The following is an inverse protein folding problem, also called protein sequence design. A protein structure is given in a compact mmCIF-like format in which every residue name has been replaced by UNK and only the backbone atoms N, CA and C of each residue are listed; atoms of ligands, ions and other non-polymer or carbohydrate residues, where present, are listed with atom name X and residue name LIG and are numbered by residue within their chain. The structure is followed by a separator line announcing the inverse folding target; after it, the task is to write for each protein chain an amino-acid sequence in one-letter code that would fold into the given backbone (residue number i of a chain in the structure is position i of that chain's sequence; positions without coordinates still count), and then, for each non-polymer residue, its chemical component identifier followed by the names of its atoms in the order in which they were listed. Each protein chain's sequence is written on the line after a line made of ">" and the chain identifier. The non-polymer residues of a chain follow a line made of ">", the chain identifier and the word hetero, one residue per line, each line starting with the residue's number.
data_IF_679252363680
#
_entry.id   IF_679252363680
#
_cell.length_a   1.000
_cell.length_b   1.000
_cell.length_c   1.000
_cell.angle_alpha   90.00
_cell.angle_beta   90.00
_cell.angle_gamma   90.00
#
_symmetry.space_group_name_H-M   'P 1'
#
loop_
_entity.id
_entity.type
_entity.pdbx_description
1 polymer ?
#
# COMPACT_ATOMS: atom_id res chain seq x y z
N UNK A 1 21.07 7.27 -12.07
CA UNK A 1 19.96 8.07 -13.05
C UNK A 1 20.23 9.62 -12.08
N UNK A 2 20.68 10.24 -13.28
CA UNK A 2 20.12 12.38 -13.04
C UNK A 2 19.28 12.62 -12.86
N UNK A 3 18.16 12.94 -12.20
CA UNK A 3 17.03 13.99 -12.20
C UNK A 3 16.20 13.63 -11.15
N UNK A 4 15.33 14.18 -10.84
CA UNK A 4 13.93 14.40 -9.50
C UNK A 4 13.41 12.57 -9.68
N UNK A 5 12.78 12.53 -8.63
CA UNK A 5 11.86 11.14 -8.44
C UNK A 5 10.56 11.54 -9.32
N UNK A 6 10.02 11.43 -10.02
CA UNK A 6 8.45 11.28 -10.40
C UNK A 6 7.67 10.85 -9.15
N UNK A 7 6.41 11.94 -8.83
CA UNK A 7 5.94 11.81 -8.08
C UNK A 7 4.51 11.29 -8.65
N UNK A 8 3.86 9.80 -8.04
CA UNK A 8 2.85 9.25 -8.48
C UNK A 8 1.46 9.45 -7.65
N UNK A 9 0.29 10.31 -8.04
CA UNK A 9 -1.04 10.17 -7.25
C UNK A 9 -1.51 9.24 -6.76
N UNK A 10 -2.01 8.81 -6.08
CA UNK A 10 -3.41 7.84 -5.68
C UNK A 10 -4.43 8.18 -4.52
N UNK A 11 -5.38 7.15 -4.71
CA UNK A 11 -6.32 7.33 -4.08
C UNK A 11 -6.94 6.17 -2.81
N UNK A 12 -6.93 6.16 -1.72
CA UNK A 12 -7.24 4.77 -1.00
C UNK A 12 -8.93 4.40 -1.66
N UNK A 13 -8.81 3.46 -2.05
CA UNK A 13 -9.85 2.57 -2.25
C UNK A 13 -10.52 1.85 -1.97
N UNK A 14 -10.03 0.32 -0.80
CA UNK A 14 -10.57 -0.43 -0.64
C UNK A 14 -12.24 -0.14 -0.37
N UNK A 15 -12.49 -1.25 -0.62
CA UNK A 15 -14.23 -1.56 -0.60
C UNK A 15 -14.18 -2.93 0.90
N UNK A 16 -14.57 -2.65 1.72
CA UNK A 16 -14.85 -3.73 2.73
C UNK A 16 -16.42 -4.29 2.57
N UNK A 17 -16.71 -5.72 1.94
CA UNK A 17 -17.92 -5.79 1.80
C UNK A 17 -18.44 -6.20 3.27
N UNK A 18 -17.93 -6.69 4.73
CA UNK A 18 -18.50 -6.89 5.94
C UNK A 18 -19.05 -5.90 6.54
N UNK A 19 -18.82 -5.24 6.10
CA UNK A 19 -19.35 -3.36 6.61
C UNK A 19 -19.97 -2.63 5.68
N UNK A 20 -19.86 -2.68 4.26
CA UNK A 20 -20.30 -1.97 3.18
C UNK A 20 -19.26 -0.54 3.62
N UNK A 21 -18.22 -1.13 3.47
CA UNK A 21 -17.40 0.32 3.65
C UNK A 21 -16.28 0.54 2.14
N UNK A 22 -16.87 1.73 1.27
CA UNK A 22 -16.15 2.14 0.17
C UNK A 22 -15.44 3.40 0.36
N UNK A 23 -14.34 3.49 0.81
CA UNK A 23 -13.70 4.98 1.17
C UNK A 23 -13.79 6.06 0.23
N UNK A 24 -13.90 5.54 -1.40
CA UNK A 24 -13.84 6.21 -2.41
C UNK A 24 -15.01 7.19 -1.93
N UNK A 25 -16.43 6.49 -1.39
CA UNK A 25 -17.19 6.94 -0.93
C UNK A 25 -17.59 7.60 0.22
N UNK A 26 -16.32 7.66 1.57
CA UNK A 26 -17.19 7.64 2.69
C UNK A 26 -16.28 9.17 2.50
N UNK A 27 -14.63 9.32 1.59
CA UNK A 27 -13.85 10.37 1.15
C UNK A 27 -15.05 11.19 0.41
N UNK A 28 -16.17 11.08 0.07
CA UNK A 28 -17.00 11.80 -0.90
C UNK A 28 -15.81 11.91 -2.41
N UNK A 29 -14.60 11.29 -2.76
CA UNK A 29 -14.26 11.14 -3.80
C UNK A 29 -14.98 10.59 -4.94
N UNK A 30 -15.82 9.65 -4.79
CA UNK A 30 -16.51 9.63 -5.70
C UNK A 30 -17.61 10.57 -6.70
N UNK A 31 -17.26 11.42 -6.23
CA UNK A 31 -18.15 13.02 -5.93
C UNK A 31 -17.46 13.95 -6.94
N UNK A 32 -16.37 14.14 -5.95
CA UNK A 32 -15.37 15.21 -6.23
C UNK A 32 -14.08 14.55 -6.99
N UNK A 33 -13.75 13.90 -7.71
CA UNK A 33 -13.24 13.14 -8.18
C UNK A 33 -11.77 14.16 -9.18
N UNK A 34 -13.14 14.84 -10.04
CA UNK A 34 -12.38 15.87 -11.25
C UNK A 34 -11.64 16.53 -10.76
N UNK A 35 -12.22 17.24 -9.38
CA UNK A 35 -11.67 18.44 -8.28
C UNK A 35 -10.47 17.48 -7.92
N UNK A 36 -10.29 16.76 -7.83
CA UNK A 36 -9.34 16.10 -6.92
C UNK A 36 -7.96 15.85 -7.89
N UNK A 37 -8.51 15.20 -9.20
CA UNK A 37 -7.35 15.25 -9.87
C UNK A 37 -6.86 16.41 -10.68
N UNK A 38 -7.91 17.30 -10.61
CA UNK A 38 -7.12 18.72 -10.66
C UNK A 38 -5.98 19.18 -10.18
N UNK A 39 -6.19 19.42 -8.35
CA UNK A 39 -5.22 19.14 -7.30
C UNK A 39 -4.08 18.49 -7.55
N UNK A 40 -4.20 17.20 -7.88
CA UNK A 40 -3.31 16.53 -8.80
C UNK A 40 -1.96 17.09 -9.23
N UNK A 41 -2.92 17.50 -10.51
CA UNK A 41 -1.99 18.23 -11.78
C UNK A 41 -1.40 19.23 -11.50
N UNK A 42 -2.42 20.40 -10.76
CA UNK A 42 -1.87 21.44 -9.93
C UNK A 42 -0.62 21.33 -9.30
N UNK A 43 -0.55 20.01 -8.32
CA UNK A 43 0.63 19.37 -7.76
C UNK A 43 2.18 19.28 -8.63
N UNK A 44 1.65 19.23 -9.71
CA UNK A 44 3.04 18.71 -10.91
C UNK A 44 2.97 17.53 -11.32
N UNK A 45 1.92 16.55 -11.07
CA UNK A 45 1.90 14.89 -10.62
C UNK A 45 1.27 14.72 -12.04
N UNK A 46 1.52 14.05 -12.81
CA UNK A 46 1.04 13.18 -14.64
C UNK A 46 1.25 11.83 -14.31
N UNK A 47 1.53 11.07 -13.17
CA UNK A 47 0.97 9.84 -13.07
C UNK A 47 0.14 9.54 -12.08
N UNK A 48 -0.71 8.73 -11.83
CA UNK A 48 -2.04 8.34 -11.14
C UNK A 48 -2.22 6.94 -10.63
N UNK A 49 -2.32 6.30 -9.88
CA UNK A 49 -2.45 4.88 -9.32
C UNK A 49 -4.24 5.05 -9.27
N UNK A 50 -5.02 4.81 -9.94
CA UNK A 50 -5.89 5.16 -10.10
C UNK A 50 -7.30 3.71 -9.89
N UNK A 51 -7.74 3.35 -9.15
CA UNK A 51 -8.25 2.32 -8.32
C UNK A 51 -10.06 2.36 -9.58
N UNK A 52 -9.98 1.01 -10.03
CA UNK A 52 -10.82 0.46 -10.95
C UNK A 52 -11.87 -0.43 -9.83
N UNK A 53 -12.90 -0.20 -9.50
CA UNK A 53 -13.75 -0.59 -8.74
C UNK A 53 -14.96 -1.21 -9.45
N UNK A 54 -13.87 -2.82 -9.64
CA UNK A 54 -14.69 -4.01 -9.51
C UNK A 54 -15.99 -4.66 -9.23
N UNK A 55 -16.30 -3.99 -7.65
CA UNK A 55 -17.11 -4.10 -6.77
C UNK A 55 -18.35 -3.31 -7.05
N UNK A 56 -18.16 -2.17 -8.16
CA UNK A 56 -19.44 -1.31 -8.61
C UNK A 56 -19.60 -2.06 -10.18
N UNK A 57 -18.60 -2.37 -10.77
CA UNK A 57 -18.78 -2.68 -12.07
C UNK A 57 -19.64 -3.98 -12.31
N UNK A 58 -19.19 -4.99 -11.56
CA UNK A 58 -19.58 -6.16 -11.92
C UNK A 58 -20.75 -6.65 -10.85
N UNK A 59 -21.69 -5.87 -10.36
CA UNK A 59 -22.92 -6.40 -9.55
C UNK A 59 -23.65 -7.31 -10.11
N UNK A 60 -23.52 -8.11 -11.33
CA UNK A 60 -24.29 -9.17 -11.49
C UNK A 60 -22.95 -10.04 -12.45
N UNK A 61 -22.74 -11.08 -11.66
CA UNK A 61 -22.02 -11.62 -12.90
C UNK A 61 -21.71 -12.17 -14.28
N UNK A 62 -20.82 -11.33 -14.56
CA UNK A 62 -20.20 -11.46 -16.53
C UNK A 62 -21.34 -10.07 -16.59
N UNK A 63 -21.73 -8.85 -16.38
CA UNK A 63 -21.89 -7.52 -16.33
C UNK A 63 -21.60 -6.57 -16.07
N UNK A 64 -20.40 -6.22 -16.87
CA UNK A 64 -20.15 -4.95 -16.41
C UNK A 64 -20.78 -3.67 -16.78
N UNK A 65 -21.13 -2.91 -16.08
CA UNK A 65 -21.15 -1.59 -15.75
C UNK A 65 -19.76 -0.88 -15.81
N UNK A 66 -19.39 -0.07 -17.35
CA UNK A 66 -17.99 0.92 -17.27
C UNK A 66 -18.62 2.39 -17.13
N UNK A 67 -19.46 2.71 -17.57
CA UNK A 67 -19.81 4.25 -17.78
C UNK A 67 -19.00 5.01 -16.79
N UNK A 68 -18.42 5.14 -15.29
CA UNK A 68 -17.83 6.01 -14.73
C UNK A 68 -16.36 5.64 -14.93
N UNK A 69 -15.77 4.50 -15.34
CA UNK A 69 -14.57 3.84 -15.11
C UNK A 69 -14.32 4.79 -16.64
N UNK A 70 -14.91 4.88 -17.52
CA UNK A 70 -15.18 5.44 -19.37
C UNK A 70 -14.85 7.00 -18.88
N UNK A 71 -15.78 7.42 -17.82
CA UNK A 71 -15.88 8.80 -17.67
C UNK A 71 -13.93 9.02 -16.86
N UNK A 72 -13.46 8.57 -16.51
CA UNK A 72 -12.68 8.78 -15.44
C UNK A 72 -10.95 8.53 -16.45
N UNK A 73 -11.21 7.41 -16.97
CA UNK A 73 -9.94 6.96 -17.37
C UNK A 73 -9.73 7.88 -18.53
N UNK A 74 -10.88 8.03 -19.35
CA UNK A 74 -11.21 9.25 -20.81
C UNK A 74 -10.70 10.66 -20.29
N UNK A 75 -11.18 10.86 -18.84
CA UNK A 75 -10.66 12.58 -18.46
C UNK A 75 -9.02 12.41 -18.07
N UNK A 76 -9.03 11.60 -17.57
CA UNK A 76 -7.14 10.87 -17.29
C UNK A 76 -6.08 11.38 -18.42
N UNK A 77 -6.64 10.15 -19.36
CA UNK A 77 -6.10 10.85 -21.00
C UNK A 77 -6.14 11.83 -21.60
N UNK A 78 -7.29 12.66 -21.32
CA UNK A 78 -7.54 14.23 -22.40
C UNK A 78 -6.92 14.69 -21.46
N UNK A 79 -6.52 14.76 -20.22
CA UNK A 79 -5.63 15.71 -19.23
C UNK A 79 -4.28 15.25 -19.30
N UNK A 80 -3.74 14.30 -20.07
CA UNK A 80 -2.53 14.05 -20.23
C UNK A 80 -1.75 13.30 -18.57
N UNK A 81 -2.64 12.59 -18.37
CA UNK A 81 -2.58 11.66 -16.57
C UNK A 81 -1.99 10.62 -16.97
N UNK A 82 -1.17 10.03 -17.02
CA UNK A 82 -0.77 8.44 -17.48
C UNK A 82 -1.82 7.84 -16.16
N UNK A 83 -2.41 7.13 -16.14
CA UNK A 83 -3.23 5.80 -15.33
C UNK A 83 -2.33 4.53 -15.25
N UNK A 84 -2.00 4.77 -14.06
CA UNK A 84 -1.40 3.16 -13.45
C UNK A 84 -2.60 2.88 -12.87
N UNK A 85 -3.30 1.60 -13.37
CA UNK A 85 -4.54 1.47 -13.09
C UNK A 85 -4.23 0.26 -12.05
N UNK A 86 -5.56 0.68 -10.59
CA UNK A 86 -5.58 -0.58 -9.84
C UNK A 86 -6.63 -1.36 -9.82
N UNK A 87 -6.67 -2.79 -9.94
CA UNK A 87 -7.99 -3.52 -10.62
C UNK A 87 -8.70 -4.17 -9.40
N UNK A 88 -7.84 -4.19 -8.32
CA UNK A 88 -8.53 -4.61 -7.29
C UNK A 88 -7.57 -4.37 -5.88
N UNK A 89 -7.73 -3.50 -5.37
CA UNK A 89 -7.49 -2.87 -4.04
C UNK A 89 -8.20 -3.64 -3.04
N UNK A 90 -7.00 -4.41 -2.52
CA UNK A 90 -7.73 -5.61 -1.09
C UNK A 90 -8.81 -6.01 -0.93
N UNK A 91 -10.12 -5.93 -0.28
CA UNK A 91 -11.29 -6.78 -0.05
C UNK A 91 -11.69 -6.15 -1.53
N UNK A 92 -11.92 -4.97 -2.18
CA UNK A 92 -12.61 -4.73 -3.80
C UNK A 92 -13.01 -5.63 -4.45
N UNK A 93 -13.54 -6.95 -4.23
CA UNK A 93 -14.34 -7.68 -5.17
C UNK A 93 -15.84 -7.93 -4.97
N UNK A 94 -16.45 -7.97 -6.11
CA UNK A 94 -18.03 -8.07 -6.26
C UNK A 94 -18.96 -8.33 -4.85
N UNK A 95 -20.02 -7.90 -4.46
CA UNK A 95 -20.52 -8.68 -3.51
C UNK A 95 -21.07 -9.74 -3.53
N UNK A 96 -21.26 -10.44 -4.90
CA UNK A 96 -21.87 -11.95 -4.95
C UNK A 96 -20.95 -13.08 -4.97
N UNK A 97 -19.66 -12.64 -5.00
CA UNK A 97 -18.33 -13.33 -4.14
C UNK A 97 -18.55 -13.47 -2.68
N UNK A 98 -18.25 -14.77 -2.38
CA UNK A 98 -18.49 -14.98 -1.03
C UNK A 98 -16.97 -15.02 0.00
N UNK A 99 -16.12 -14.13 -0.81
CA UNK A 99 -14.81 -13.29 -0.28
C UNK A 99 -13.50 -14.45 -0.95
N UNK A 100 -12.84 -14.48 -0.37
CA UNK A 100 -11.43 -14.75 -1.29
C UNK A 100 -11.36 -16.46 -1.00
N UNK A 101 -12.06 -17.33 -0.68
CA UNK A 101 -12.48 -18.24 -0.45
C UNK A 101 -13.01 -19.00 -1.58
N UNK A 102 -14.24 -18.15 -2.38
CA UNK A 102 -14.87 -18.99 -3.24
C UNK A 102 -14.26 -19.03 -4.35
N UNK A 103 -14.77 -20.29 -4.52
CA UNK A 103 -14.08 -21.19 -6.02
C UNK A 103 -14.52 -20.03 -7.00
N UNK A 104 -15.40 -19.52 -7.08
CA UNK A 104 -15.71 -18.52 -8.41
C UNK A 104 -14.57 -17.28 -8.40
N UNK A 105 -13.96 -16.93 -7.51
CA UNK A 105 -12.93 -15.90 -7.44
C UNK A 105 -12.16 -15.93 -8.59
N UNK A 106 -11.61 -17.08 -8.68
CA UNK A 106 -10.32 -17.13 -10.08
C UNK A 106 -10.68 -17.04 -11.05
N UNK A 107 -12.26 -17.00 -11.38
CA UNK A 107 -12.78 -17.36 -12.77
C UNK A 107 -13.61 -16.26 -13.00
N UNK A 108 -13.95 -15.51 -11.99
CA UNK A 108 -14.45 -14.29 -12.13
C UNK A 108 -12.92 -12.41 -12.37
N UNK A 109 -12.52 -13.39 -11.69
CA UNK A 109 -10.70 -12.18 -11.98
C UNK A 109 -10.30 -12.32 -13.12
N UNK A 110 -10.20 -13.28 -13.97
CA UNK A 110 -10.11 -13.79 -15.01
C UNK A 110 -11.35 -13.15 -16.06
N UNK A 111 -12.30 -13.27 -15.88
CA UNK A 111 -13.11 -12.51 -17.09
C UNK A 111 -12.98 -11.06 -16.60
N UNK A 112 -12.80 -10.55 -15.47
CA UNK A 112 -12.75 -9.13 -15.01
C UNK A 112 -11.81 -8.25 -15.86
N UNK A 113 -10.55 -8.80 -15.80
CA UNK A 113 -9.16 -8.50 -16.37
C UNK A 113 -9.39 -8.64 -18.09
N UNK A 114 -9.79 -9.58 -18.47
CA UNK A 114 -10.22 -9.79 -20.05
C UNK A 114 -11.10 -8.63 -20.67
N UNK A 115 -12.06 -8.51 -19.16
CA UNK A 115 -13.45 -7.81 -20.09
C UNK A 115 -12.52 -6.12 -19.82
N UNK A 116 -11.73 -5.68 -18.90
CA UNK A 116 -11.04 -4.60 -18.80
C UNK A 116 -10.10 -3.85 -20.24
N UNK A 117 -8.82 -5.50 -20.36
CA UNK A 117 -8.01 -5.28 -21.14
C UNK A 117 -8.43 -5.05 -22.42
N UNK A 118 -9.75 -5.66 -22.96
CA UNK A 118 -10.61 -5.67 -24.18
C UNK A 118 -11.11 -4.23 -24.56
N UNK A 119 -11.32 -3.71 -23.50
CA UNK A 119 -12.27 -2.28 -23.96
C UNK A 119 -10.81 -1.15 -23.31
N UNK A 120 -9.81 -1.61 -22.67
CA UNK A 120 -9.35 0.15 -22.53
C UNK A 120 -7.70 -0.61 -22.92
N UNK A 121 -7.31 -0.91 -24.21
CA UNK A 121 -6.02 -1.59 -24.64
C UNK A 121 -5.34 -0.42 -24.75
N UNK A 122 -5.17 0.60 -24.49
CA UNK A 122 -4.77 1.56 -24.76
C UNK A 122 -3.90 1.96 -22.89
N UNK A 123 -4.20 1.38 -21.67
CA UNK A 123 -3.54 1.19 -20.34
C UNK A 123 -2.61 0.67 -21.08
N UNK A 124 -1.08 1.53 -20.60
CA UNK A 124 0.07 1.35 -20.08
C UNK A 124 1.03 0.59 -18.67
N UNK A 125 -0.26 1.09 -18.12
CA UNK A 125 0.34 0.51 -16.62
C UNK A 125 -0.87 -0.05 -15.62
N UNK A 126 -0.50 -0.94 -14.85
CA UNK A 126 -1.67 -1.42 -14.42
C UNK A 126 -1.07 -2.05 -12.75
N UNK A 127 -1.95 -1.89 -11.26
CA UNK A 127 -1.70 -3.06 -10.64
C UNK A 127 -2.76 -3.51 -10.43
N UNK A 128 -2.30 -5.61 -10.40
CA UNK A 128 -3.29 -6.30 -11.01
C UNK A 128 -4.11 -6.19 -9.54
N UNK A 129 -3.36 -5.92 -8.36
CA UNK A 129 -3.99 -6.59 -6.85
C UNK A 129 -3.08 -5.71 -6.06
N UNK A 130 -3.72 -5.20 -4.98
CA UNK A 130 -2.85 -4.06 -3.88
C UNK A 130 -2.76 -5.36 -2.74
N UNK A 131 -1.36 -5.36 -2.66
CA UNK A 131 -0.66 -6.14 -1.26
C UNK A 131 -1.52 -7.03 -0.88
N UNK A 132 -0.90 -8.58 -1.63
CA UNK A 132 -1.48 -9.85 -1.96
C UNK A 132 -1.18 -10.08 -0.25
N UNK A 133 0.19 -9.89 0.35
CA UNK A 133 0.16 -10.73 1.08
C UNK A 133 -0.23 -10.01 2.38
N UNK A 134 -0.56 -8.60 2.80
CA UNK A 134 -1.21 -7.80 3.88
C UNK A 134 -2.89 -8.26 3.61
N UNK A 135 -3.50 -8.29 2.59
CA UNK A 135 -4.45 -8.89 2.24
C UNK A 135 -4.38 -10.47 2.84
N UNK A 136 -3.97 -11.25 2.54
CA UNK A 136 -3.97 -12.74 2.93
C UNK A 136 -3.63 -12.92 4.58
N UNK A 137 -2.53 -11.86 5.09
CA UNK A 137 -2.50 -11.60 6.54
C UNK A 137 -3.92 -11.50 7.65
N UNK A 138 -4.67 -10.16 6.61
CA UNK A 138 -5.89 -9.53 7.21
C UNK A 138 -6.66 -10.63 7.26
N UNK A 139 -7.32 -11.43 5.94
CA UNK A 139 -8.21 -12.04 5.53
C UNK A 139 -8.12 -13.97 6.42
N UNK A 140 -6.95 -13.86 6.09
CA UNK A 140 -6.42 -15.41 6.43
C UNK A 140 -5.84 -16.08 7.64
N UNK A 141 -4.86 -15.25 8.64
CA UNK A 141 -3.74 -15.26 9.38
C UNK A 141 -4.43 -14.90 10.62
N UNK A 142 -4.96 -13.48 10.49
CA UNK A 142 -5.01 -12.57 11.94
C UNK A 142 -7.01 -12.67 11.56
N UNK A 143 -7.29 -13.10 10.74
CA UNK A 143 -9.02 -12.74 10.90
C UNK A 143 -9.79 -11.59 10.71
N UNK A 144 -9.31 -10.70 10.59
CA UNK A 144 -9.46 -9.05 10.62
C UNK A 144 -10.47 -9.00 9.74
N UNK A 145 -10.11 -9.51 8.64
CA UNK A 145 -10.84 -9.06 7.21
C UNK A 145 -11.81 -10.31 6.62
N UNK A 146 -13.38 -10.22 6.03
CA UNK A 146 -13.52 -11.35 5.30
C UNK A 146 -12.39 -12.33 4.91
N UNK A 147 -12.57 -13.57 4.52
CA UNK A 147 -13.47 -14.81 5.05
C UNK A 147 -13.56 -14.67 6.98
N UNK A 148 -12.77 -13.81 7.74
CA UNK A 148 -12.53 -14.40 9.10
C UNK A 148 -12.00 -15.10 9.77
N UNK A 149 -10.46 -15.66 8.70
CA UNK A 149 -10.24 -17.15 8.77
C UNK A 149 -9.15 -16.30 9.71
N UNK A 150 -8.11 -17.48 10.68
CA UNK A 150 -6.98 -17.68 11.57
C UNK A 150 -6.07 -18.18 11.64
N UNK A 151 -4.69 -17.97 11.89
CA UNK A 151 -3.91 -19.06 11.86
C UNK A 151 -3.42 -19.24 10.26
N UNK A 152 -2.40 -19.92 10.53
CA UNK A 152 -1.79 -20.17 8.70
C UNK A 152 -2.73 -20.75 7.89
N UNK A 153 -3.25 -22.44 8.60
CA UNK A 153 -4.53 -23.18 7.19
C UNK A 153 -5.31 -21.84 7.29
N UNK A 154 -5.41 -20.94 8.06
CA UNK A 154 -6.18 -19.91 7.31
C UNK A 154 -6.07 -18.62 5.62
N UNK A 155 -4.12 -18.74 6.39
CA UNK A 155 -3.46 -18.26 5.29
C UNK A 155 -3.50 -18.87 4.23
N UNK A 156 -3.62 -20.31 4.41
CA UNK A 156 -2.86 -20.75 3.25
C UNK A 156 -4.41 -21.44 2.46
N UNK A 157 -5.36 -21.42 3.47
CA UNK A 157 -6.89 -21.32 2.24
C UNK A 157 -7.23 -20.11 1.26
N UNK A 158 -6.81 -18.67 2.18
CA UNK A 158 -6.83 -17.59 1.39
C UNK A 158 -5.69 -17.61 -0.13
N UNK A 159 -4.47 -17.58 0.53
CA UNK A 159 -3.76 -18.22 -0.35
C UNK A 159 -3.77 -18.94 -1.81
N UNK A 160 -4.29 -19.96 -1.41
CA UNK A 160 -4.86 -21.57 -2.22
C UNK A 160 -5.51 -21.23 -3.47
N UNK A 161 -6.31 -20.33 -3.26
CA UNK A 161 -7.58 -19.63 -3.78
C UNK A 161 -7.20 -18.47 -5.02
N UNK A 162 -6.52 -17.53 -4.04
CA UNK A 162 -5.89 -16.03 -4.83
C UNK A 162 -4.88 -16.37 -5.75
N UNK A 163 -3.45 -16.47 -5.13
CA UNK A 163 -2.25 -16.39 -6.16
C UNK A 163 -2.30 -17.68 -7.40
N UNK A 164 -2.83 -18.03 -7.25
CA UNK A 164 -3.22 -19.19 -8.57
C UNK A 164 -4.02 -18.01 -9.59
N UNK A 165 -5.03 -17.71 -8.88
CA UNK A 165 -5.92 -16.61 -9.76
C UNK A 165 -4.51 -15.46 -10.14
N UNK A 166 -4.63 -14.90 -9.20
CA UNK A 166 -3.39 -13.99 -9.14
C UNK A 166 -2.57 -13.92 -10.64
N UNK A 167 -1.63 -15.11 -10.40
CA UNK A 167 -0.99 -15.54 -11.59
C UNK A 167 -1.35 -15.79 -12.67
N UNK A 168 -2.69 -16.47 -12.85
CA UNK A 168 -2.91 -16.70 -13.81
C UNK A 168 -3.30 -15.69 -14.62
N UNK A 169 -4.13 -14.35 -13.71
CA UNK A 169 -4.43 -13.22 -14.47
C UNK A 169 -3.04 -12.14 -14.82
N UNK A 170 -2.35 -12.49 -14.28
CA UNK A 170 -1.10 -11.29 -14.47
C UNK A 170 -0.55 -11.85 -15.87
N UNK A 171 -0.49 -13.48 -16.14
CA UNK A 171 -0.02 -13.90 -17.93
C UNK A 171 -1.20 -13.20 -19.02
N UNK A 172 -2.38 -13.58 -18.57
CA UNK A 172 -3.35 -13.51 -19.27
C UNK A 172 -3.40 -11.59 -19.62
N UNK A 173 -2.78 -11.07 -18.56
CA UNK A 173 -2.93 -9.24 -18.86
C UNK A 173 -1.59 -8.81 -19.55
N UNK A 174 -0.70 -9.83 -19.62
CA UNK A 174 0.43 -9.79 -20.52
C UNK A 174 -0.20 -10.48 -21.77
N UNK A 175 -0.93 -11.41 -22.25
CA UNK A 175 -1.22 -10.95 -23.47
C UNK A 175 -1.54 -10.34 -24.15
N UNK A 176 -2.71 -9.72 -23.33
CA UNK A 176 -3.69 -8.65 -23.92
C UNK A 176 -3.19 -7.26 -24.28
N UNK A 177 -2.23 -7.04 -23.12
CA UNK A 177 -1.76 -5.97 -23.13
C UNK A 177 -0.27 -5.99 -23.21
N UNK A 178 0.52 -6.45 -24.18
CA UNK A 178 1.94 -6.80 -23.78
C UNK A 178 2.71 -5.54 -23.74
N UNK A 179 2.53 -4.28 -24.05
CA UNK A 179 2.97 -3.09 -23.89
C UNK A 179 2.95 -2.59 -22.52
N UNK A 180 1.97 -2.87 -22.03
CA UNK A 180 1.84 -2.64 -20.35
C UNK A 180 2.70 -3.00 -19.52
N UNK A 181 3.21 -2.31 -18.12
CA UNK A 181 4.07 -1.98 -17.45
C UNK A 181 2.86 -2.74 -15.98
N UNK A 182 3.15 -4.02 -15.38
CA UNK A 182 2.55 -4.63 -14.07
C UNK A 182 3.36 -4.17 -12.89
N UNK A 183 2.76 -2.50 -12.47
CA UNK A 183 3.31 -2.28 -11.01
C UNK A 183 3.16 -3.35 -10.12
N UNK A 184 3.98 -4.19 -9.30
CA UNK A 184 3.19 -5.27 -8.13
C UNK A 184 3.79 -4.52 -6.88
N UNK A 185 2.76 -3.85 -5.72
CA UNK A 185 2.71 -3.25 -4.83
C UNK A 185 2.56 -4.12 -3.90
N UNK A 186 3.27 -3.77 -2.85
CA UNK A 186 3.86 -4.71 -1.54
C UNK A 186 4.37 -4.16 -0.30
N UNK A 187 3.55 -4.43 1.45
CA UNK A 187 3.81 -3.92 2.11
C UNK A 187 5.64 -4.51 2.26
N UNK A 188 6.61 -3.42 2.58
CA UNK A 188 7.55 -3.72 2.90
C UNK A 188 7.95 -3.67 4.61
N UNK A 189 8.23 -4.57 5.08
CA UNK A 189 7.84 -4.94 6.70
C UNK A 189 9.77 -5.47 6.92
N UNK A 190 10.23 -4.93 7.85
CA UNK A 190 11.58 -4.73 8.69
C UNK A 190 11.39 -5.37 10.04
N UNK A 191 11.42 -6.14 10.62
CA UNK A 191 11.83 -7.06 11.80
C UNK A 191 12.25 -7.05 12.63
N UNK A 192 12.70 -6.15 13.98
CA UNK A 192 13.66 -6.66 15.19
C UNK A 192 13.45 -7.03 16.37
N UNK A 193 14.41 -7.73 17.55
CA UNK A 193 13.98 -8.11 18.22
C UNK A 193 15.06 -7.93 19.22
N UNK A 194 14.63 -8.19 21.23
CA UNK A 194 15.72 -7.53 21.82
C UNK A 194 16.01 -8.91 22.63
N UNK A 195 15.26 -9.58 22.61
CA UNK A 195 15.31 -10.98 22.88
C UNK A 195 15.54 -12.02 22.42
N UNK A 196 16.27 -13.39 23.10
CA UNK A 196 16.42 -14.76 22.11
C UNK A 196 15.03 -15.05 21.10
N UNK A 197 14.00 -15.14 21.95
CA UNK A 197 12.55 -15.31 21.42
C UNK A 197 12.11 -14.18 20.35
N UNK A 198 12.50 -12.95 20.57
CA UNK A 198 12.19 -11.90 20.01
C UNK A 198 12.69 -11.85 18.71
N UNK A 199 14.31 -12.33 18.71
CA UNK A 199 15.02 -12.11 17.56
C UNK A 199 14.70 -13.53 17.03
N UNK A 200 14.65 -14.68 17.46
CA UNK A 200 14.55 -16.08 16.43
C UNK A 200 12.69 -15.48 15.65
N UNK A 201 11.66 -14.72 16.27
CA UNK A 201 10.44 -14.00 15.55
C UNK A 201 10.96 -13.31 14.93
N UNK A 202 11.65 -12.25 15.02
CA UNK A 202 11.94 -11.49 13.82
C UNK A 202 12.47 -11.89 12.56
N UNK A 203 13.25 -13.03 12.43
CA UNK A 203 13.87 -13.61 11.75
C UNK A 203 12.65 -14.43 10.92
N UNK A 204 11.72 -15.35 11.77
CA UNK A 204 10.67 -15.44 11.01
C UNK A 204 10.03 -14.42 10.24
N UNK A 205 9.41 -13.31 10.62
CA UNK A 205 8.96 -12.45 10.45
C UNK A 205 9.71 -11.99 9.09
N UNK A 206 11.10 -11.87 9.21
CA UNK A 206 11.86 -10.91 7.94
C UNK A 206 12.30 -12.37 6.71
N UNK A 207 12.00 -13.28 7.06
CA UNK A 207 11.65 -14.77 6.16
C UNK A 207 10.24 -14.25 5.62
N UNK A 208 8.98 -14.57 6.24
CA UNK A 208 7.38 -14.47 5.76
C UNK A 208 7.38 -13.39 4.76
N UNK A 209 7.99 -12.33 4.85
CA UNK A 209 7.48 -11.05 4.16
C UNK A 209 7.59 -11.14 2.64
N UNK A 210 8.76 -12.42 2.34
CA UNK A 210 8.78 -12.37 0.39
C UNK A 210 8.15 -13.38 0.39
N UNK A 211 7.25 -14.19 1.23
CA UNK A 211 6.88 -15.41 0.63
C UNK A 211 5.84 -15.29 -0.53
N UNK A 212 4.60 -14.42 -0.46
CA UNK A 212 3.42 -14.62 -1.28
C UNK A 212 4.32 -13.29 -2.70
N UNK A 213 5.37 -13.06 -2.77
CA UNK A 213 6.06 -12.28 -4.12
C UNK A 213 7.11 -13.74 -4.44
N UNK A 214 7.70 -14.14 -4.44
CA UNK A 214 8.41 -15.32 -4.50
C UNK A 214 7.36 -16.30 -4.66
N UNK A 215 6.45 -16.68 -4.19
CA UNK A 215 5.41 -17.69 -4.80
C UNK A 215 4.90 -16.93 -5.87
N UNK A 216 4.70 -16.17 -5.72
CA UNK A 216 4.14 -15.10 -7.32
C UNK A 216 5.02 -14.84 -8.57
N UNK A 217 6.28 -15.17 -8.53
CA UNK A 217 7.46 -14.71 -9.22
C UNK A 217 7.36 -16.52 -9.77
N UNK A 218 6.92 -17.44 -8.84
CA UNK A 218 7.64 -18.89 -9.02
C UNK A 218 9.16 -19.53 -8.63
N UNK A 219 9.40 -18.63 -7.88
CA UNK A 219 10.79 -18.45 -7.50
C UNK A 219 10.60 -20.08 -6.72
N UNK A 220 11.99 -20.63 -6.71
CA UNK A 220 11.98 -21.54 -5.52
C UNK A 220 12.04 -21.47 -4.49
N UNK A 221 11.25 -21.93 -3.76
CA UNK A 221 11.00 -21.83 -2.38
C UNK A 221 11.61 -23.28 -1.83
N UNK A 222 12.94 -22.53 -0.61
CA UNK A 222 13.58 -23.70 0.18
C UNK A 222 12.93 -24.05 1.14
N UNK A 223 12.21 -24.96 1.37
CA UNK A 223 11.06 -25.83 2.07
C UNK A 223 11.68 -26.29 3.49
N UNK A 224 12.66 -25.92 4.09
CA UNK A 224 13.35 -25.64 5.04
C UNK A 224 13.31 -24.11 6.09
N UNK A 225 12.99 -23.42 5.18
CA UNK A 225 12.65 -21.58 5.44
C UNK A 225 11.64 -22.27 6.55
N UNK A 226 11.61 -21.55 8.26
CA UNK A 226 10.85 -21.81 8.69
C UNK A 226 8.92 -21.70 8.19
N UNK A 227 9.09 -20.29 7.70
CA UNK A 227 7.88 -19.81 7.01
C UNK A 227 7.17 -20.92 6.18
N UNK A 228 8.03 -21.19 5.03
CA UNK A 228 7.78 -21.92 4.47
C UNK A 228 7.23 -23.83 4.53
N UNK A 229 8.28 -24.12 6.00
CA UNK A 229 8.12 -25.44 6.71
C UNK A 229 6.55 -25.44 6.77
N UNK A 230 6.32 -24.11 7.45
CA UNK A 230 5.22 -24.21 8.17
C UNK A 230 3.34 -23.93 7.21
N UNK A 231 3.87 -22.95 6.19
CA UNK A 231 3.10 -23.07 4.73
C UNK A 231 2.80 -24.56 4.93
N UNK A 232 3.61 -25.11 4.04
CA UNK A 232 3.48 -26.73 3.68
C UNK A 232 3.10 -27.51 4.86
N UNK A 233 3.32 -27.22 6.00
CA UNK A 233 2.81 -28.35 7.05
C UNK A 233 1.18 -27.65 6.98
N UNK A 234 0.60 -26.11 7.04
CA UNK A 234 -0.48 -26.55 7.04
C UNK A 234 -1.11 -26.53 5.68
N UNK A 235 -0.70 -27.49 4.88
CA UNK A 235 -1.37 -28.05 3.60
C UNK A 235 -1.38 -26.77 2.38
N UNK A 236 -0.39 -25.94 2.20
CA UNK A 236 0.35 -25.15 1.08
C UNK A 236 0.91 -25.94 0.48
N UNK A 237 1.52 -26.79 0.30
CA UNK A 237 2.52 -27.58 -0.22
C UNK A 237 2.54 -27.08 -2.40
N UNK A 238 1.61 -27.02 -2.48
CA UNK A 238 0.82 -26.01 -4.26
C UNK A 238 1.47 -24.98 -4.38
N UNK A 239 1.26 -24.18 -3.25
CA UNK A 239 1.79 -23.08 -3.54
C UNK A 239 3.01 -23.24 -4.23
N UNK A 240 4.02 -23.39 -3.71
CA UNK A 240 5.51 -23.54 -3.72
C UNK A 240 5.95 -23.77 -5.33
N UNK A 241 4.41 -24.74 -6.35
CA UNK A 241 4.67 -25.03 -8.05
C UNK A 241 3.56 -24.03 -8.50
N UNK A 242 3.82 -23.41 -8.25
CA UNK A 242 2.54 -22.28 -8.95
C UNK A 242 3.34 -21.59 -10.49
N UNK A 243 2.93 -21.58 -11.64
CA UNK A 243 3.05 -21.39 -13.18
C UNK A 243 3.23 -19.52 -12.30
N UNK A 244 4.47 -19.07 -13.42
CA UNK A 244 4.90 -17.44 -12.70
C UNK A 244 4.19 -16.52 -13.10
N UNK A 245 3.77 -15.85 -12.38
CA UNK A 245 3.18 -14.68 -12.67
C UNK A 245 4.46 -13.34 -13.00
N UNK A 246 4.15 -12.27 -13.56
CA UNK A 246 4.86 -11.26 -13.88
C UNK A 246 4.96 -10.20 -13.14
N UNK A 247 6.46 -9.13 -13.09
CA UNK A 247 6.53 -8.16 -12.29
C UNK A 247 7.57 -7.15 -12.85
N UNK A 248 7.23 -6.04 -13.92
CA UNK A 248 7.76 -5.31 -14.31
C UNK A 248 8.61 -4.11 -13.39
N UNK A 249 7.90 -3.62 -12.21
CA UNK A 249 8.28 -2.95 -10.98
C UNK A 249 7.54 -3.37 -10.53
N UNK A 250 8.58 -3.41 -9.04
CA UNK A 250 8.02 -3.40 -7.86
C UNK A 250 8.25 -2.33 -6.51
N UNK A 251 6.66 -2.15 -6.39
CA UNK A 251 6.34 -0.97 -5.69
C UNK A 251 6.39 -1.56 -4.01
N UNK A 252 7.41 -1.16 -3.33
CA UNK A 252 7.60 -0.97 -1.68
C UNK A 252 6.50 -0.12 -1.40
N UNK A 253 5.62 -0.52 -0.02
CA UNK A 253 4.66 0.31 0.66
C UNK A 253 5.54 0.32 1.85
N UNK A 254 5.55 1.72 2.39
CA UNK A 254 6.28 2.13 3.40
C UNK A 254 5.57 2.88 4.74
N UNK A 255 5.58 2.60 5.28
CA UNK A 255 5.11 3.01 6.25
C UNK A 255 5.67 3.10 8.30
N UNK A 256 6.02 3.71 9.01
CA UNK A 256 6.77 3.87 10.16
C UNK A 256 6.37 2.47 10.78
N UNK A 257 4.80 2.02 11.09
CA UNK A 257 5.15 0.96 11.77
C UNK A 257 5.27 -0.08 10.86
N UNK A 258 5.92 -0.38 10.02
CA UNK A 258 6.17 -1.81 9.05
C UNK A 258 7.48 -1.84 9.73
N UNK A 259 8.23 -1.35 10.38
CA UNK A 259 9.24 -1.49 11.11
C UNK A 259 9.22 -2.32 12.57
N UNK A 260 8.79 -3.55 12.52
CA UNK A 260 8.70 -4.12 13.96
C UNK A 260 9.91 -4.24 15.16
N UNK A 261 9.04 -3.93 16.02
CA UNK A 261 10.23 -4.70 17.06
C UNK A 261 9.24 -5.48 18.53
N UNK A 262 10.07 -6.90 18.46
CA UNK A 262 9.42 -7.62 19.18
C UNK A 262 10.44 -7.78 20.33
N UNK A 263 9.63 -8.26 21.69
CA UNK A 263 10.24 -8.36 22.73
C UNK A 263 9.96 -9.91 22.90
N UNK A 264 9.08 -10.54 22.75
CA UNK A 264 8.76 -11.97 22.89
C UNK A 264 7.16 -12.18 21.88
N UNK A 265 7.48 -13.47 21.64
CA UNK A 265 6.13 -14.17 20.45
C UNK A 265 5.03 -13.43 21.37
N UNK A 266 3.56 -12.80 21.06
CA UNK A 266 2.37 -12.54 21.42
C UNK A 266 2.66 -11.60 22.45
N UNK A 267 3.44 -10.54 22.48
CA UNK A 267 3.81 -9.33 23.08
C UNK A 267 3.03 -8.15 22.73
N UNK A 268 2.81 -8.07 21.29
CA UNK A 268 2.43 -7.27 20.03
C UNK A 268 3.89 -7.08 19.88
N UNK A 269 3.39 -6.08 18.69
CA UNK A 269 4.63 -5.00 18.05
C UNK A 269 4.81 -3.94 18.77
N UNK A 270 5.90 -3.22 18.74
CA UNK A 270 5.64 -1.89 18.48
C UNK A 270 7.03 -0.96 17.99
N UNK A 271 6.67 0.29 17.48
CA UNK A 271 7.67 0.85 16.69
C UNK A 271 9.05 0.25 17.22
N UNK A 272 9.86 0.26 16.24
CA UNK A 272 11.07 -0.16 16.47
C UNK A 272 11.94 0.98 17.27
N UNK A 273 12.29 0.89 18.09
CA UNK A 273 13.38 1.78 18.78
C UNK A 273 14.74 2.21 17.81
N UNK A 274 15.05 1.31 17.05
CA UNK A 274 16.42 1.58 16.39
C UNK A 274 16.32 1.02 15.01
N UNK A 275 15.29 1.91 14.18
CA UNK A 275 14.99 1.43 12.42
C UNK A 275 16.06 1.35 11.81
N UNK A 276 16.27 0.86 10.99
CA UNK A 276 16.69 0.70 9.78
C UNK A 276 16.70 1.89 8.49
N UNK A 277 17.20 2.48 8.03
CA UNK A 277 17.11 3.39 7.19
C UNK A 277 16.03 2.83 6.29
N UNK A 278 15.13 3.92 5.26
CA UNK A 278 14.38 2.70 4.72
C UNK A 278 14.75 2.79 3.29
N UNK A 279 15.99 3.45 2.85
CA UNK A 279 16.96 3.07 2.01
C UNK A 279 17.09 1.25 1.86
N UNK A 280 17.51 1.57 3.48
CA UNK A 280 18.06 0.14 3.32
C UNK A 280 17.48 -1.20 3.47
N UNK A 281 16.04 -0.99 3.93
CA UNK A 281 14.65 -1.54 3.56
C UNK A 281 14.61 -1.70 1.92
N UNK A 282 14.70 -0.71 1.34
CA UNK A 282 14.55 -0.69 -0.25
C UNK A 282 15.64 -1.64 -1.20
N UNK A 283 17.02 -1.44 -0.64
CA UNK A 283 17.99 -2.40 -0.90
C UNK A 283 17.49 -3.94 -1.02
N UNK A 284 17.37 -4.42 0.22
CA UNK A 284 17.35 -5.76 0.44
C UNK A 284 16.19 -6.40 -0.33
N UNK A 285 15.04 -5.52 -1.11
CA UNK A 285 13.95 -6.17 -1.07
C UNK A 285 14.41 -5.97 -3.22
N UNK A 286 15.74 -5.05 -3.51
CA UNK A 286 16.22 -5.18 -4.70
C UNK A 286 17.11 -5.61 -4.81
N UNK A 287 17.94 -6.23 -3.56
CA UNK A 287 18.88 -7.58 -3.80
C UNK A 287 18.39 -8.80 -3.92
N UNK A 288 16.88 -9.19 -3.53
CA UNK A 288 16.05 -10.13 -3.91
C UNK A 288 15.72 -10.15 -5.60
N UNK A 289 15.29 -8.74 -5.82
CA UNK A 289 14.24 -9.79 -7.17
C UNK A 289 15.22 -8.43 -8.09
N UNK A 290 16.10 -7.82 -8.44
CA UNK A 290 16.37 -7.01 -9.42
C UNK A 290 15.65 -6.47 -10.01
N UNK A 291 14.47 -5.98 -9.33
CA UNK A 291 13.14 -5.29 -10.25
C UNK A 291 13.50 -3.21 -10.42
N UNK A 292 13.01 -2.91 -10.92
CA UNK A 292 13.11 -1.50 -10.77
C UNK A 292 12.02 -1.05 -9.52
N UNK A 293 12.26 0.17 -8.92
CA UNK A 293 11.56 0.24 -7.73
C UNK A 293 10.62 1.67 -8.28
N UNK A 294 9.58 1.76 -7.10
CA UNK A 294 8.98 2.75 -6.59
C UNK A 294 8.57 2.83 -4.83
N UNK A 295 8.59 3.64 -4.44
CA UNK A 295 7.32 3.58 -3.06
C UNK A 295 5.82 4.01 -3.65
N UNK A 296 5.23 2.30 -3.41
CA UNK A 296 4.06 2.37 -4.04
C UNK A 296 3.09 3.37 -2.86
N UNK A 297 3.52 3.36 -1.87
CA UNK A 297 2.44 3.73 -0.38
C UNK A 297 3.39 4.25 0.48
N UNK A 298 2.88 5.36 0.91
CA UNK A 298 3.77 5.83 2.32
C UNK A 298 2.36 6.90 3.07
N UNK A 299 2.52 7.11 4.16
CA UNK A 299 2.47 8.26 5.02
C UNK A 299 2.74 8.25 6.19
N UNK A 300 2.38 9.08 7.38
CA UNK A 300 2.00 8.73 8.63
C UNK A 300 0.92 9.56 9.00
N UNK A 301 -0.11 8.84 10.19
CA UNK A 301 -1.27 9.51 10.54
C UNK A 301 -0.51 10.62 11.46
N UNK A 302 -0.86 12.22 11.15
CA UNK A 302 -1.06 13.39 12.16
C UNK A 302 -0.60 14.29 11.57
N UNK A 303 -0.45 16.08 11.95
CA UNK A 303 -0.87 16.87 11.73
C UNK A 303 -0.20 17.34 10.70
N UNK A 304 -0.59 18.56 9.76
CA UNK A 304 -0.15 18.45 8.18
C UNK A 304 1.68 18.71 8.30
N UNK A 305 1.93 19.52 9.29
CA UNK A 305 3.60 19.66 9.46
C UNK A 305 4.30 18.48 9.80
N UNK A 306 3.61 17.10 10.42
CA UNK A 306 4.21 16.01 10.50
C UNK A 306 4.38 14.97 9.45
N UNK A 307 3.35 14.88 8.63
CA UNK A 307 3.13 14.39 7.26
C UNK A 307 4.16 15.32 6.57
N UNK A 308 3.92 16.59 6.22
CA UNK A 308 5.50 16.65 5.94
C UNK A 308 7.02 16.52 5.88
N UNK A 309 7.13 16.57 7.64
CA UNK A 309 8.60 16.17 7.66
C UNK A 309 8.58 14.72 7.27
N UNK A 310 7.40 13.71 7.67
CA UNK A 310 7.86 12.49 6.95
C UNK A 310 7.98 11.77 5.40
N UNK A 311 7.33 13.45 4.74
CA UNK A 311 7.48 13.53 2.86
C UNK A 311 8.81 13.28 3.19
N UNK A 312 9.68 14.43 3.76
CA UNK A 312 10.90 14.74 3.64
C UNK A 312 12.08 13.77 3.64
N UNK A 313 11.72 12.91 5.16
CA UNK A 313 12.53 11.97 4.96
C UNK A 313 12.36 10.59 4.29
N UNK A 314 11.28 10.14 3.81
CA UNK A 314 11.21 8.81 2.99
C UNK A 314 11.63 9.76 1.23
N UNK A 315 11.48 10.69 1.38
CA UNK A 315 12.07 11.31 -0.57
C UNK A 315 13.70 11.41 0.08
N UNK A 316 14.24 11.83 1.10
CA UNK A 316 15.95 11.64 1.40
C UNK A 316 16.12 10.14 1.16
N UNK A 317 15.48 8.66 1.86
CA UNK A 317 15.81 7.91 1.70
C UNK A 317 15.79 6.84 0.23
N UNK A 318 14.85 7.60 -0.43
CA UNK A 318 14.92 7.65 -1.78
C UNK A 318 16.17 7.99 -2.67
N UNK A 319 16.20 9.33 -2.37
CA UNK A 319 17.40 10.06 -3.25
C UNK A 319 18.48 9.08 -2.65
N UNK A 320 18.63 8.73 -1.47
CA UNK A 320 19.50 8.23 -1.07
C UNK A 320 20.38 6.58 -1.71
N UNK A 321 19.05 5.97 -1.72
CA UNK A 321 18.92 4.69 -2.06
C UNK A 321 19.22 4.60 -4.07
N UNK A 322 18.97 5.68 -5.10
CA UNK A 322 19.52 6.36 -6.34
C UNK A 322 21.22 6.51 -6.06
N UNK A 323 21.17 7.17 -5.32
CA UNK A 323 22.76 7.76 -5.39
C UNK A 323 23.73 6.74 -4.58
N UNK A 324 22.91 5.46 -4.22
CA UNK A 324 24.16 3.74 -4.08
C UNK A 324 23.62 3.44 -5.47
N UNK A 325 22.77 3.73 -6.45
CA UNK A 325 22.51 2.95 -7.72
C UNK A 325 21.46 2.17 -7.68
N UNK A 326 20.51 2.34 -6.81
CA UNK A 326 19.14 1.22 -6.57
C UNK A 326 17.99 1.64 -8.35
N UNK A 327 17.77 1.20 -8.84
CA UNK A 327 16.41 2.08 -9.81
C UNK A 327 15.42 2.37 -9.07
N UNK A 328 15.75 3.37 -8.36
CA UNK A 328 13.73 3.97 -7.40
C UNK A 328 13.41 4.70 -8.88
N UNK A 329 12.28 4.24 -9.62
CA UNK A 329 11.51 5.31 -10.52
C UNK A 329 10.44 5.93 -10.17
N UNK A 330 9.84 6.08 -9.07
CA UNK A 330 8.98 6.71 -8.19
C UNK A 330 8.88 6.80 -7.11
N UNK A 331 7.82 7.78 -6.89
CA UNK A 331 6.90 7.95 -5.42
C UNK A 331 6.06 8.32 -5.26
N UNK A 332 5.19 7.50 -4.26
CA UNK A 332 3.66 8.05 -4.73
C UNK A 332 3.29 7.72 -2.77
N UNK A 333 2.99 9.08 -2.57
CA UNK A 333 2.55 9.16 -0.93
C UNK A 333 0.74 8.93 -1.10
N UNK A 334 0.81 8.29 -0.29
CA UNK A 334 -0.78 7.29 -0.53
C UNK A 334 -1.11 7.68 0.84
N UNK A 335 -2.82 7.80 1.04
CA UNK A 335 -3.48 8.02 0.03
C UNK A 335 -2.95 10.14 -0.92
N UNK A 336 -3.51 10.61 -1.48
CA UNK A 336 -3.49 11.98 -1.80
C UNK A 336 -4.75 13.20 -1.16
N UNK A 337 -5.77 12.26 -1.03
CA UNK A 337 -6.39 13.15 0.06
C UNK A 337 -6.76 12.54 1.44
N UNK A 338 -6.99 12.89 2.40
CA UNK A 338 -6.85 12.07 3.79
C UNK A 338 -8.07 10.63 3.47
N UNK A 339 -8.04 9.56 4.27
CA UNK A 339 -8.92 8.70 4.07
C UNK A 339 -9.65 8.41 5.20
N UNK A 340 -10.63 7.13 5.20
CA UNK A 340 -11.53 7.27 6.67
C UNK A 340 -11.32 5.71 7.00
N UNK A 341 -11.98 5.78 8.30
CA UNK A 341 -11.97 4.12 8.68
C UNK A 341 -11.00 3.31 8.98
N UNK A 342 -9.57 3.73 8.48
CA UNK A 342 -8.19 3.21 9.04
C UNK A 342 -8.09 3.30 9.97
N UNK A 343 -8.41 3.85 11.42
CA UNK A 343 -8.14 3.85 12.33
C UNK A 343 -8.77 2.88 13.04
N UNK A 344 -9.74 2.22 12.37
CA UNK A 344 -10.64 0.53 12.74
C UNK A 344 -9.82 -0.62 11.68
N UNK A 345 -9.08 0.05 11.03
CA UNK A 345 -8.93 -1.01 9.55
C UNK A 345 -9.83 -1.43 8.96
N UNK A 346 -10.85 -0.42 8.49
CA UNK A 346 -12.34 -0.70 7.58
C UNK A 346 -12.96 -1.44 8.46
N UNK A 347 -13.17 -2.18 10.24
CA UNK A 347 -13.77 -2.93 10.64
C UNK A 347 -14.94 -2.01 10.99
N UNK A 348 -15.21 -0.46 11.25
CA UNK A 348 -16.55 0.15 11.17
C UNK A 348 -16.21 0.99 10.24
N UNK A 349 -18.05 1.36 9.97
CA UNK A 349 -18.58 2.09 8.70
C UNK A 349 -19.00 3.27 9.76
N UNK A 350 -17.71 4.70 10.11
CA UNK A 350 -18.09 5.88 10.82
C UNK A 350 -17.99 6.86 10.14
N UNK A 351 -17.00 6.59 8.75
CA UNK A 351 -16.80 7.96 7.99
C UNK A 351 -15.84 8.94 8.60
N UNK A 352 -15.00 7.86 9.91
CA UNK A 352 -13.73 8.91 10.76
C UNK A 352 -12.79 9.52 9.75
N UNK A 353 -12.40 10.63 9.55
CA UNK A 353 -11.33 10.94 8.46
C UNK A 353 -10.26 10.86 9.75
N UNK A 354 -9.27 9.78 8.81
CA UNK A 354 -7.88 9.44 8.72
C UNK A 354 -6.91 10.90 8.47
N UNK A 355 -6.22 11.36 9.27
CA UNK A 355 -5.41 12.65 8.64
C UNK A 355 -4.07 12.28 8.25
N UNK A 356 -4.09 11.64 6.80
CA UNK A 356 -3.11 11.00 6.34
C UNK A 356 -2.56 11.34 4.97
N UNK A 357 -3.69 12.28 4.05
CA UNK A 357 -3.44 12.37 3.07
C UNK A 357 -2.46 13.92 2.69
N UNK A 358 -1.84 14.22 1.22
CA UNK A 358 -1.75 15.69 1.09
C UNK A 358 -2.66 16.63 1.15
N UNK A 359 -3.96 16.52 0.83
CA UNK A 359 -4.77 17.67 1.54
C UNK A 359 -5.82 17.16 2.38
N UNK A 360 -5.92 17.75 3.47
CA UNK A 360 -6.78 17.46 4.21
C UNK A 360 -8.57 17.40 4.04
N UNK A 361 -9.40 16.90 4.91
CA UNK A 361 -10.86 16.56 4.65
C UNK A 361 -11.43 17.89 6.01
N UNK A 362 -12.26 18.54 5.29
CA UNK A 362 -12.40 19.38 6.67
C UNK A 362 -14.08 18.55 7.12
N UNK A 363 -14.66 19.09 7.99
CA UNK A 363 -16.08 18.52 8.10
C UNK A 363 -17.34 18.34 7.53
N UNK A 364 -17.07 19.28 6.16
CA UNK A 364 -17.76 18.87 4.72
C UNK A 364 -17.21 17.81 3.93
N UNK A 365 -16.11 17.54 4.22
CA UNK A 365 -15.34 17.10 2.82
C UNK A 365 -14.74 17.37 1.85
N UNK A 366 -14.14 18.39 2.09
CA UNK A 366 -13.99 19.55 1.19
C UNK A 366 -12.11 19.57 1.06
N UNK A 367 -11.90 19.45 0.53
CA UNK A 367 -10.09 19.71 0.40
C UNK A 367 -8.98 20.47 0.48
N UNK A 368 -8.66 20.64 1.57
CA UNK A 368 -8.01 21.92 2.43
C UNK A 368 -6.33 21.52 2.11
N UNK A 369 -5.80 22.68 1.22
CA UNK A 369 -4.48 22.95 1.24
C UNK A 369 -4.10 22.94 2.82
N UNK A 370 -2.20 23.22 2.55
CA UNK A 370 -1.34 22.66 4.23
C UNK A 370 -0.40 22.69 4.14
N UNK A 371 0.77 22.95 4.96
CA UNK A 371 2.15 22.82 5.27
C UNK A 371 2.68 21.61 4.08
N UNK A 372 1.60 20.62 3.82
CA UNK A 372 1.71 18.89 3.44
C UNK A 372 1.65 19.26 2.37
N UNK A 373 0.49 19.84 1.80
CA UNK A 373 0.34 20.33 -0.05
C UNK A 373 1.14 20.97 -0.41
N UNK A 374 2.19 21.93 0.25
CA UNK A 374 3.04 22.49 -0.26
C UNK A 374 4.17 21.51 -0.60
N UNK A 375 4.40 21.30 0.70
CA UNK A 375 5.97 20.38 0.53
C UNK A 375 5.57 19.43 -0.55
N UNK A 376 4.70 18.47 -0.42
CA UNK A 376 4.43 17.78 -1.50
C UNK A 376 4.56 18.42 -2.79
N UNK A 377 3.81 19.72 -3.20
CA UNK A 377 4.10 20.12 -4.38
C UNK A 377 5.64 20.99 -5.20
N UNK A 378 6.21 21.24 -4.10
CA UNK A 378 7.97 21.43 -4.29
C UNK A 378 8.88 20.08 -4.57
N UNK A 379 8.32 19.13 -4.10
CA UNK A 379 8.77 17.82 -3.82
C UNK A 379 8.51 17.34 -5.54
N UNK A 380 7.36 17.42 -5.46
CA UNK A 380 6.56 16.67 -7.14
C UNK A 380 6.98 17.48 -8.36
N UNK A 381 7.65 19.11 -8.46
CA UNK A 381 7.77 20.06 -8.67
C UNK A 381 9.65 19.81 -8.85
N UNK A 382 10.25 18.92 -8.36
CA UNK A 382 11.42 18.47 -8.64
C UNK A 382 12.43 19.14 -7.62
N UNK A 383 11.73 19.45 -6.74
CA UNK A 383 12.60 20.10 -5.81
C UNK A 383 13.49 18.93 -4.69
N UNK A 384 14.77 19.09 -4.27
CA UNK A 384 15.51 17.89 -3.82
C UNK A 384 14.87 17.68 -2.21
N UNK A 385 14.62 16.45 -1.21
CA UNK A 385 14.64 16.46 0.08
C UNK A 385 14.87 17.59 0.92
N UNK A 386 16.23 17.65 0.60
CA UNK A 386 16.96 18.58 1.59
C UNK A 386 16.59 20.52 1.25
N UNK A 387 15.31 20.67 0.38
CA UNK A 387 14.58 21.86 -0.11
C UNK A 387 13.59 21.92 0.65
N UNK A 388 13.02 20.76 1.37
CA UNK A 388 11.77 20.48 2.08
C UNK A 388 11.76 20.80 3.73
N UNK A 389 11.02 21.42 4.06
CA UNK A 389 10.97 21.78 5.60
C UNK A 389 10.95 20.73 6.27
N UNK A 390 11.25 21.01 7.70
CA UNK A 390 10.96 19.98 8.38
C UNK A 390 10.49 20.83 9.31
N UNK A 391 9.42 20.16 10.36
CA UNK A 391 8.42 20.77 11.13
C UNK A 391 8.84 19.70 12.42
N UNK A 392 9.11 20.85 13.50
CA UNK A 392 8.84 20.12 15.14
C UNK A 392 8.00 19.04 15.09
N UNK A 393 7.91 16.92 15.28
CA UNK A 393 7.17 16.70 15.56
C UNK A 393 5.90 16.27 16.83
N UNK A 394 5.07 16.56 16.02
CA UNK A 394 3.31 16.71 17.29
C UNK A 394 3.07 15.12 18.17
N UNK A 395 3.21 15.44 18.94
CA UNK A 395 2.59 14.05 19.84
C UNK A 395 1.00 13.73 19.84
N UNK A 396 0.99 12.71 18.81
CA UNK A 396 1.65 11.24 19.51
C UNK A 396 2.76 10.90 18.48
N UNK A 397 2.66 11.32 17.27
CA UNK A 397 3.74 10.89 16.18
C UNK A 397 4.81 11.17 16.63
N UNK A 398 5.33 12.61 17.29
CA UNK A 398 6.83 12.31 17.34
C UNK A 398 7.54 11.12 18.97
N UNK A 399 6.94 10.80 19.94
CA UNK A 399 6.91 9.19 20.39
C UNK A 399 7.11 8.15 19.05
N UNK A 400 5.94 7.69 18.34
CA UNK A 400 5.89 6.77 17.03
C UNK A 400 7.36 6.64 16.59
N UNK A 401 7.92 8.16 16.54
CA UNK A 401 9.04 8.49 15.30
C UNK A 401 10.31 8.56 16.07
N UNK A 402 10.32 8.28 17.40
CA UNK A 402 11.50 8.45 18.36
C UNK A 402 12.61 7.87 17.85
N UNK A 403 12.83 6.63 17.89
CA UNK A 403 13.63 5.37 17.41
C UNK A 403 14.37 6.52 15.58
N UNK A 404 13.41 6.93 14.82
CA UNK A 404 14.06 7.47 13.51
C UNK A 404 14.74 9.27 13.93
N UNK A 405 14.25 9.87 15.14
CA UNK A 405 14.83 11.01 15.01
C UNK A 405 16.13 11.08 14.99
N UNK A 406 17.24 10.17 14.71
CA UNK A 406 18.77 10.14 14.85
C UNK A 406 19.10 10.00 13.66
N UNK A 407 18.41 10.01 12.49
CA UNK A 407 18.51 9.89 10.95
C UNK A 407 18.05 11.07 10.76
N UNK A 408 17.68 12.26 11.65
CA UNK A 408 16.99 13.41 11.02
C UNK A 408 18.04 14.36 11.78
N UNK A 409 18.92 14.05 12.40
CA UNK A 409 19.55 15.13 13.31
C UNK A 409 20.57 16.20 12.52
N UNK A 410 20.47 15.91 11.64
CA UNK A 410 21.40 16.98 10.59
C UNK A 410 20.58 18.58 9.84
N UNK A 411 18.98 18.06 10.07
CA UNK A 411 18.08 18.69 9.69
C UNK A 411 17.49 19.98 10.22
N UNK A 412 17.73 21.13 9.76
CA UNK A 412 17.13 22.90 10.07
C UNK A 412 15.55 22.68 10.75
N UNK A 413 15.34 22.05 12.05
CA UNK A 413 13.87 21.86 12.30
C UNK A 413 13.46 23.44 12.70
N UNK A 414 11.78 23.45 12.26
CA UNK A 414 10.88 24.27 12.16
C UNK A 414 9.79 24.37 12.97
N UNK A 415 9.16 25.38 14.16
CA UNK A 415 8.04 24.98 14.44
C UNK A 415 6.83 25.02 13.58
N UNK A 416 5.90 24.07 14.03
CA UNK A 416 4.71 23.78 13.21
C UNK A 416 3.82 25.17 12.79
N UNK A 417 3.33 24.98 11.64
CA UNK A 417 2.40 26.16 11.02
C UNK A 417 1.61 26.56 12.44
N UNK A 418 1.14 27.47 13.21
CA UNK A 418 -0.06 27.82 14.03
C UNK A 418 -1.43 26.84 13.79
N UNK A 419 -1.85 27.45 12.94
CA UNK A 419 -3.02 26.78 12.31
C UNK A 419 -3.58 25.26 12.36
N UNK A 420 -2.05 24.70 12.52
CA UNK A 420 -1.87 23.30 11.89
C UNK A 420 -2.08 22.36 13.26
N UNK A 421 -1.46 23.05 14.14
CA UNK A 421 -1.45 22.30 15.90
C UNK A 421 -2.69 22.06 16.17
N UNK A 422 -3.85 22.82 15.86
CA UNK A 422 -5.38 22.59 16.31
C UNK A 422 -6.34 21.05 16.00
N UNK A 423 -5.37 20.16 14.83
CA UNK A 423 -6.15 19.52 14.07
C UNK A 423 -5.38 18.13 15.40
N UNK A 424 -5.94 18.00 16.21
CA UNK A 424 -5.76 17.58 17.27
C UNK A 424 -6.06 15.69 17.46
N UNK A 425 -4.75 15.02 17.24
CA UNK A 425 -4.54 13.92 17.28
C UNK A 425 -4.84 13.40 18.74
N UNK A 426 -6.10 12.71 18.38
CA UNK A 426 -6.39 11.69 19.93
C UNK A 426 -5.30 11.17 20.32
N UNK A 427 -4.97 11.18 21.79
CA UNK A 427 -3.75 10.70 22.57
C UNK A 427 -4.26 9.00 22.42
N UNK A 428 -4.86 8.61 21.77
CA UNK A 428 -4.96 7.24 21.49
C UNK A 428 -4.17 6.71 19.91
N UNK A 429 -3.26 7.00 19.53
CA UNK A 429 -2.61 7.04 18.43
C UNK A 429 -1.48 5.94 18.72
N UNK A 430 -2.61 4.81 19.21
CA UNK A 430 -2.17 3.14 18.90
C UNK A 430 -2.91 3.04 17.97
N UNK A 431 -1.78 2.82 16.97
CA UNK A 431 -2.20 1.90 16.02
C UNK A 431 -1.55 0.31 16.83
N UNK A 432 -3.01 0.11 17.50
CA UNK A 432 -3.11 -0.90 17.95
C UNK A 432 -3.23 -2.09 16.45
N UNK A 433 -2.51 -2.37 15.71
CA UNK A 433 -2.82 -3.27 15.49
C UNK A 433 -1.95 -3.72 16.37
N UNK A 434 -2.94 -4.31 17.08
CA UNK A 434 -3.13 -5.87 17.87
C UNK A 434 -2.99 -6.92 16.73
N UNK A 435 -1.45 -7.44 15.77
CA UNK A 435 -1.36 -8.28 14.87
C UNK A 435 -1.36 -9.47 16.59
N UNK A 436 -2.32 -10.17 16.59
CA UNK A 436 -2.78 -11.11 17.89
C UNK A 436 -2.37 -12.51 17.45
N UNK A 437 -0.61 -12.32 16.88
CA UNK A 437 0.06 -13.57 17.33
C UNK A 437 -0.75 -14.32 18.41
N UNK A 438 -2.25 -14.84 18.55
CA UNK A 438 -2.29 -15.91 19.17
C UNK A 438 -1.57 -17.08 18.50
N UNK A 439 -0.39 -17.50 19.35
CA UNK A 439 0.25 -18.47 19.77
C UNK A 439 -0.01 -19.91 18.15
N UNK A 440 1.74 -19.51 17.69
CA UNK A 440 2.14 -20.65 17.54
C UNK A 440 2.31 -21.91 18.84
#
# INVERSE_FOLDING_TARGET
>A
MSGAIPFIGAFESTYQPAFDVDVLETTAHHLHWRTDLALLQTAGVSECRYPIRWHRIERDPGRFDWGRTDDVLGHLRDEGVTPIVDLVHHTSYPAWLEGFTDPRFGPALLRYVEAFAERYPWVEAYTLFNEPFTTFLLCGLEGIWPPHLQGLEGFVAVARNVLPALTGASRRCRELLPDARHYYVEVCEHATGESAAGLEYAAYANDRRFFVTDAFLGRELDRDRPFVADVVAAGGAELLELEPGHIDVLGVDYYAHNQWHWRAPGDGTTASPDPVPFAQVMREYWERYELPLIVGETNIRGACSDRATWLKYTLEQCERARAAGLPVEGYCWFPFIDSCDWDSILCRSEASVDPVGVYWLDEELLRRPSSMSDAYSLAAGGAPASALPAYELQPPVSRWLEGWLPQMEHWDWQPPPPDEVLAAIDDDYEIELKVVTRGV
#
